data_IF_544832164034
#
_entry.id   IF_544832164034
#
_cell.length_a   1.000
_cell.length_b   1.000
_cell.length_c   1.000
_cell.angle_alpha   90.00
_cell.angle_beta   90.00
_cell.angle_gamma   90.00
#
_symmetry.space_group_name_H-M   'P 1'
#
loop_
_entity.id
_entity.type
_entity.pdbx_description
1 polymer ?
#
# COMPACT_ATOMS: atom_id res chain seq x y z
N UNK A 1 14.86 -17.65 67.10
CA UNK A 1 14.37 -19.53 66.58
C UNK A 1 14.79 -19.16 64.49
N UNK A 2 15.69 -19.87 64.09
CA UNK A 2 15.83 -19.90 62.85
C UNK A 2 16.48 -21.46 62.64
N UNK A 3 15.80 -21.76 61.49
CA UNK A 3 15.87 -23.20 61.15
C UNK A 3 15.36 -23.26 59.53
N UNK A 4 15.73 -23.99 58.42
CA UNK A 4 17.52 -24.25 58.21
C UNK A 4 17.35 -24.39 56.79
N UNK A 5 18.40 -24.58 56.01
CA UNK A 5 18.69 -24.70 54.66
C UNK A 5 18.60 -26.46 54.37
N UNK A 6 18.11 -26.66 53.44
CA UNK A 6 18.72 -27.77 52.63
C UNK A 6 19.52 -27.60 51.36
N UNK A 7 20.40 -28.51 51.06
CA UNK A 7 21.20 -28.69 50.33
C UNK A 7 21.12 -28.83 49.09
N UNK A 8 22.24 -28.53 47.88
CA UNK A 8 22.06 -28.91 46.79
C UNK A 8 22.97 -30.20 46.81
N UNK A 9 21.66 -30.71 45.69
CA UNK A 9 22.02 -32.20 45.41
C UNK A 9 21.96 -31.95 43.49
N UNK A 10 23.21 -31.78 43.24
CA UNK A 10 23.16 -31.84 41.63
C UNK A 10 22.57 -33.01 40.70
N UNK A 11 22.28 -32.86 40.04
CA UNK A 11 21.52 -33.75 39.18
C UNK A 11 21.85 -33.26 37.70
N UNK A 12 22.92 -33.75 37.02
CA UNK A 12 23.68 -33.84 35.95
C UNK A 12 22.78 -34.46 34.72
N UNK A 13 21.72 -34.14 34.29
CA UNK A 13 21.25 -34.48 33.25
C UNK A 13 19.82 -33.88 32.83
N UNK A 14 20.38 -32.86 31.78
CA UNK A 14 19.54 -31.78 31.09
C UNK A 14 20.11 -31.90 29.72
N UNK A 15 19.58 -32.98 28.50
CA UNK A 15 19.42 -32.74 27.07
C UNK A 15 19.69 -31.09 26.43
N UNK A 16 20.54 -30.96 26.32
CA UNK A 16 20.68 -29.66 25.23
C UNK A 16 19.41 -29.41 24.17
N UNK A 17 18.25 -29.17 24.65
CA UNK A 17 17.29 -28.60 22.80
C UNK A 17 18.20 -27.41 22.58
N UNK A 18 18.88 -27.26 21.66
CA UNK A 18 19.07 -26.40 20.64
C UNK A 18 18.27 -25.62 19.61
N UNK A 19 17.23 -25.09 20.46
CA UNK A 19 16.32 -24.37 19.74
C UNK A 19 16.75 -23.22 19.19
N UNK A 20 17.56 -22.83 18.49
CA UNK A 20 17.94 -21.28 18.05
C UNK A 20 16.47 -20.48 17.52
N UNK A 21 16.63 -19.12 17.36
CA UNK A 21 15.70 -17.99 17.61
C UNK A 21 15.45 -18.45 15.67
N UNK A 22 14.20 -18.38 15.18
CA UNK A 22 13.40 -18.50 13.79
C UNK A 22 13.85 -17.51 12.84
N UNK A 23 14.26 -17.33 12.27
CA UNK A 23 15.26 -16.36 11.61
C UNK A 23 14.02 -15.52 10.60
N UNK A 24 12.92 -14.73 10.30
CA UNK A 24 11.94 -14.76 9.64
C UNK A 24 12.22 -14.79 8.28
N UNK A 25 13.34 -14.82 7.46
CA UNK A 25 14.10 -13.98 5.97
C UNK A 25 14.12 -15.75 5.70
N UNK A 26 13.90 -16.89 6.40
CA UNK A 26 13.99 -18.38 6.66
C UNK A 26 12.93 -19.03 5.64
N UNK A 27 11.82 -18.41 5.73
CA UNK A 27 10.43 -18.93 5.52
C UNK A 27 9.89 -19.08 4.57
N UNK A 28 11.09 -18.28 3.31
CA UNK A 28 11.01 -18.54 1.84
C UNK A 28 11.54 -19.40 1.48
N UNK A 29 13.02 -20.13 2.21
CA UNK A 29 14.15 -20.69 2.08
C UNK A 29 14.11 -22.14 2.24
N UNK A 30 12.91 -22.40 1.71
CA UNK A 30 12.69 -24.48 2.08
C UNK A 30 12.39 -25.16 0.14
N UNK A 31 13.91 -25.35 0.60
CA UNK A 31 14.28 -26.53 -0.89
C UNK A 31 13.37 -27.33 -0.52
N UNK A 32 12.20 -27.86 -0.79
CA UNK A 32 11.61 -28.91 -1.34
C UNK A 32 11.53 -29.19 -2.81
N UNK A 33 12.13 -30.63 -2.79
CA UNK A 33 11.89 -31.06 -4.24
C UNK A 33 10.37 -31.39 -4.37
N UNK A 34 9.90 -30.49 -5.66
CA UNK A 34 8.95 -30.38 -6.70
C UNK A 34 7.93 -31.76 -6.30
N UNK A 35 7.39 -31.87 -5.11
CA UNK A 35 6.47 -33.48 -5.03
C UNK A 35 5.33 -33.04 -6.11
N UNK A 36 5.31 -33.82 -7.32
CA UNK A 36 4.34 -34.04 -8.25
C UNK A 36 2.47 -34.05 -7.97
N UNK A 37 2.31 -34.51 -6.79
CA UNK A 37 1.65 -34.59 -6.37
C UNK A 37 0.45 -32.89 -6.11
N UNK A 38 1.09 -31.82 -5.37
CA UNK A 38 1.35 -30.87 -5.14
C UNK A 38 1.07 -29.25 -5.91
N UNK A 39 0.72 -29.45 -7.34
CA UNK A 39 0.78 -28.03 -7.71
C UNK A 39 -0.44 -27.55 -7.44
N UNK A 40 -0.82 -26.74 -6.33
CA UNK A 40 -1.76 -26.39 -5.49
C UNK A 40 -1.76 -25.00 -5.97
N UNK A 41 -2.92 -24.45 -5.72
CA UNK A 41 -2.84 -23.10 -6.41
C UNK A 41 -2.37 -21.89 -5.43
N UNK A 42 -2.25 -22.30 -4.04
CA UNK A 42 -1.59 -21.45 -3.33
C UNK A 42 0.03 -21.80 -3.06
N UNK A 43 0.55 -22.78 -3.39
CA UNK A 43 2.19 -23.36 -3.92
C UNK A 43 1.92 -22.51 -5.08
N UNK A 44 1.60 -22.17 -6.38
CA UNK A 44 1.41 -21.47 -7.68
C UNK A 44 1.75 -20.48 -7.31
N UNK A 45 0.88 -19.79 -6.27
CA UNK A 45 0.93 -18.29 -6.05
C UNK A 45 2.08 -17.83 -5.11
N UNK A 46 2.63 -18.34 -4.61
CA UNK A 46 3.83 -18.30 -4.05
C UNK A 46 5.03 -18.37 -4.65
N UNK A 47 5.15 -19.61 -6.19
CA UNK A 47 5.83 -19.32 -7.13
C UNK A 47 5.95 -18.12 -7.82
N UNK A 48 4.52 -17.74 -8.30
CA UNK A 48 4.52 -16.78 -8.52
C UNK A 48 4.96 -14.73 -8.03
N UNK A 49 5.03 -15.09 -6.43
CA UNK A 49 5.82 -13.86 -5.87
C UNK A 49 7.35 -14.12 -5.83
N UNK A 50 7.37 -15.30 -5.93
CA UNK A 50 8.85 -15.51 -5.89
C UNK A 50 9.61 -14.89 -6.81
N UNK A 51 9.21 -15.17 -8.52
CA UNK A 51 9.81 -14.80 -9.25
C UNK A 51 9.47 -13.71 -10.01
N UNK A 52 8.53 -13.21 -9.36
CA UNK A 52 8.10 -11.95 -9.99
C UNK A 52 8.71 -10.45 -8.94
N UNK A 53 8.07 -10.94 -7.48
CA UNK A 53 8.68 -9.98 -6.28
C UNK A 53 10.25 -10.22 -6.06
N UNK A 54 10.47 -11.38 -5.94
CA UNK A 54 12.17 -11.89 -5.68
C UNK A 54 13.04 -11.46 -6.87
N UNK A 55 12.77 -12.39 -7.35
CA UNK A 55 14.17 -12.94 -8.52
C UNK A 55 13.76 -12.12 -9.33
N UNK A 56 12.85 -11.33 -10.13
CA UNK A 56 12.75 -10.73 -11.75
C UNK A 56 13.29 -9.08 -11.16
N UNK A 57 13.13 -8.47 -9.62
CA UNK A 57 13.69 -7.12 -9.25
C UNK A 57 15.29 -7.31 -9.44
N UNK A 58 15.97 -8.42 -8.93
CA UNK A 58 17.18 -9.00 -8.35
C UNK A 58 17.72 -8.79 -9.81
N UNK A 59 17.66 -9.43 -10.75
CA UNK A 59 18.03 -10.04 -12.45
C UNK A 59 17.74 -8.95 -13.07
N UNK A 60 16.96 -8.19 -13.16
CA UNK A 60 16.74 -6.68 -13.86
C UNK A 60 17.73 -5.57 -12.95
N UNK A 61 18.52 -5.48 -11.88
CA UNK A 61 19.45 -4.94 -11.50
C UNK A 61 20.91 -5.55 -11.72
N UNK A 62 21.15 -6.65 -11.86
CA UNK A 62 22.29 -7.31 -11.40
C UNK A 62 22.51 -8.33 -12.76
N UNK A 63 21.76 -8.41 -13.24
CA UNK A 63 22.04 -9.24 -14.57
C UNK A 63 21.64 -10.71 -14.60
N UNK A 64 21.37 -11.26 -15.30
CA UNK A 64 21.21 -13.18 -15.22
C UNK A 64 22.43 -13.91 -14.51
N UNK A 65 23.33 -13.25 -14.42
CA UNK A 65 24.29 -13.85 -13.24
C UNK A 65 23.78 -13.86 -12.02
N UNK A 66 23.43 -13.28 -11.28
CA UNK A 66 22.72 -13.46 -9.98
C UNK A 66 22.27 -14.48 -9.50
N UNK A 67 21.53 -15.47 -10.14
CA UNK A 67 20.43 -16.07 -9.85
C UNK A 67 21.39 -17.57 -9.60
N UNK A 68 21.39 -17.90 -8.04
CA UNK A 68 22.20 -18.91 -7.81
C UNK A 68 21.65 -20.43 -8.28
N UNK A 69 22.12 -21.55 -8.38
CA UNK A 69 22.19 -22.60 -9.32
C UNK A 69 21.05 -23.58 -8.55
N UNK A 70 20.73 -23.37 -7.39
CA UNK A 70 19.19 -23.69 -6.87
C UNK A 70 18.31 -23.00 -7.38
N UNK A 71 17.72 -21.76 -7.34
CA UNK A 71 17.03 -20.90 -8.06
C UNK A 71 16.47 -21.39 -9.02
N UNK A 72 18.03 -21.89 -10.45
CA UNK A 72 17.67 -22.26 -11.66
C UNK A 72 17.10 -23.56 -11.49
N UNK A 73 17.53 -24.50 -10.36
CA UNK A 73 16.99 -25.99 -10.51
C UNK A 73 15.85 -25.38 -10.23
N UNK A 74 14.64 -24.80 -8.96
CA UNK A 74 14.06 -24.74 -8.57
C UNK A 74 13.11 -24.29 -10.09
N UNK A 75 13.19 -22.88 -10.60
CA UNK A 75 12.88 -22.46 -11.50
C UNK A 75 12.46 -23.82 -12.54
N UNK A 76 12.96 -24.61 -13.30
CA UNK A 76 14.12 -25.92 -14.25
C UNK A 76 12.53 -26.64 -13.81
N UNK A 77 12.58 -27.16 -12.26
CA UNK A 77 11.62 -28.23 -11.86
C UNK A 77 9.88 -27.90 -12.20
N UNK A 78 9.83 -26.34 -11.46
CA UNK A 78 8.45 -25.96 -11.63
C UNK A 78 8.38 -25.77 -13.16
N UNK A 79 8.72 -25.42 -14.47
CA UNK A 79 8.38 -25.34 -15.14
C UNK A 79 8.48 -26.52 -16.64
N UNK A 80 9.36 -27.42 -15.51
CA UNK A 80 8.54 -29.09 -16.24
C UNK A 80 7.32 -29.46 -15.31
N UNK A 81 7.27 -29.48 -14.35
CA UNK A 81 5.90 -29.84 -13.74
C UNK A 81 4.91 -29.27 -13.83
N UNK A 82 4.94 -27.88 -14.63
CA UNK A 82 3.37 -27.17 -15.21
C UNK A 82 3.89 -27.54 -16.34
N UNK A 83 4.53 -28.09 -17.30
CA UNK A 83 4.06 -29.15 -18.49
C UNK A 83 4.03 -30.62 -18.46
N UNK A 84 4.39 -31.20 -17.29
CA UNK A 84 4.10 -32.84 -17.52
C UNK A 84 2.80 -33.04 -16.58
N UNK A 85 2.26 -32.39 -15.99
CA UNK A 85 0.56 -32.44 -14.84
C UNK A 85 -0.04 -31.66 -15.49
N UNK A 86 0.13 -30.99 -16.19
CA UNK A 86 -0.90 -29.90 -16.42
C UNK A 86 -1.58 -28.79 -15.20
N UNK A 87 -1.79 -27.50 -15.86
CA UNK A 87 -2.50 -26.77 -14.51
C UNK A 87 -3.96 -26.28 -15.50
N UNK A 88 -4.94 -26.28 -14.11
CA UNK A 88 -6.26 -25.92 -15.13
C UNK A 88 -6.10 -24.20 -15.43
N UNK A 89 -7.37 -23.83 -16.12
CA UNK A 89 -7.52 -22.73 -16.53
C UNK A 89 -7.58 -21.92 -15.43
N UNK A 90 -8.24 -21.94 -14.20
CA UNK A 90 -8.77 -22.07 -13.01
C UNK A 90 -7.47 -21.48 -12.20
N UNK A 91 -6.85 -22.46 -12.26
CA UNK A 91 -5.53 -22.35 -11.36
C UNK A 91 -4.58 -21.30 -11.75
N UNK A 92 -4.17 -20.99 -12.94
CA UNK A 92 -3.79 -20.24 -13.80
C UNK A 92 -3.83 -18.90 -13.25
N UNK A 93 -4.94 -18.32 -13.48
CA UNK A 93 -6.30 -17.38 -13.38
C UNK A 93 -5.65 -16.76 -12.16
N UNK A 94 -5.99 -17.69 -11.04
CA UNK A 94 -5.98 -17.14 -9.29
C UNK A 94 -4.35 -17.02 -8.75
N UNK A 95 -3.44 -17.55 -9.45
CA UNK A 95 -1.85 -17.75 -8.99
C UNK A 95 -1.45 -17.34 -9.31
N UNK A 96 -1.57 -16.68 -10.54
CA UNK A 96 -1.06 -15.63 -11.55
C UNK A 96 0.07 -16.44 -11.99
N UNK A 97 0.87 -17.34 -12.36
CA UNK A 97 1.87 -18.35 -12.66
C UNK A 97 2.32 -17.88 -14.39
N UNK A 98 1.26 -17.90 -15.26
CA UNK A 98 1.05 -17.48 -16.22
C UNK A 98 1.77 -15.92 -16.40
N UNK A 99 1.28 -15.09 -15.60
CA UNK A 99 2.06 -14.02 -16.01
C UNK A 99 3.13 -13.41 -15.49
N UNK A 100 4.05 -14.38 -14.45
CA UNK A 100 5.77 -14.68 -13.77
C UNK A 100 5.71 -15.83 -14.67
N UNK A 101 5.13 -16.51 -15.91
CA UNK A 101 6.10 -17.00 -16.86
C UNK A 101 6.41 -16.34 -17.97
N UNK A 102 5.37 -15.63 -18.12
CA UNK A 102 5.21 -13.98 -19.18
C UNK A 102 6.30 -13.22 -18.97
N UNK A 103 7.15 -13.03 -17.84
CA UNK A 103 7.70 -12.23 -17.01
C UNK A 103 9.12 -12.07 -17.38
N UNK A 104 9.24 -13.49 -17.70
CA UNK A 104 10.47 -14.52 -17.99
C UNK A 104 10.96 -14.77 -19.32
N UNK A 105 9.79 -15.14 -20.03
CA UNK A 105 9.56 -15.01 -21.95
C UNK A 105 10.17 -14.07 -22.37
N UNK A 106 10.81 -14.25 -23.19
CA UNK A 106 11.27 -13.01 -24.58
C UNK A 106 11.90 -12.18 -23.90
N UNK A 107 12.81 -11.95 -22.68
CA UNK A 107 13.44 -11.60 -22.04
C UNK A 107 14.58 -12.35 -22.03
N UNK A 108 15.23 -12.35 -23.14
CA UNK A 108 17.15 -13.42 -23.04
C UNK A 108 18.10 -12.62 -22.56
N UNK A 109 18.22 -11.16 -22.71
CA UNK A 109 18.74 -10.27 -21.80
C UNK A 109 19.34 -10.19 -20.69
N UNK A 110 18.29 -10.58 -19.63
CA UNK A 110 17.81 -10.39 -18.40
C UNK A 110 17.87 -11.70 -18.02
N UNK A 111 16.95 -12.63 -18.50
CA UNK A 111 17.12 -13.99 -18.03
C UNK A 111 17.92 -14.80 -18.65
N UNK A 112 18.80 -16.32 -17.74
CA UNK A 112 19.37 -17.30 -18.73
C UNK A 112 18.15 -17.82 -20.11
N UNK A 113 19.29 -17.84 -21.01
CA UNK A 113 18.51 -18.33 -22.32
C UNK A 113 18.02 -20.00 -22.26
N UNK A 114 18.47 -20.70 -21.57
CA UNK A 114 17.31 -21.98 -21.32
C UNK A 114 16.52 -21.81 -20.63
N UNK A 115 16.58 -20.91 -19.61
CA UNK A 115 14.98 -20.92 -18.51
C UNK A 115 13.69 -20.02 -19.87
N UNK A 116 14.26 -18.65 -20.90
CA UNK A 116 13.11 -18.10 -21.35
C UNK A 116 12.91 -18.73 -22.85
N UNK A 117 13.59 -19.94 -23.14
CA UNK A 117 13.07 -20.82 -24.12
C UNK A 117 12.10 -21.78 -23.51
N UNK A 118 12.33 -22.08 -22.53
CA UNK A 118 11.61 -23.09 -21.89
C UNK A 118 10.04 -21.84 -21.29
N UNK A 119 10.37 -21.06 -20.94
CA UNK A 119 8.83 -20.26 -20.62
C UNK A 119 7.95 -19.67 -21.80
N UNK A 120 9.17 -19.42 -23.02
CA UNK A 120 8.26 -19.24 -23.99
C UNK A 120 7.35 -20.44 -25.11
N UNK A 121 7.95 -21.55 -24.84
CA UNK A 121 7.32 -22.97 -25.15
C UNK A 121 6.23 -22.87 -24.06
N UNK A 122 6.42 -22.75 -22.84
CA UNK A 122 4.91 -23.17 -21.86
C UNK A 122 4.07 -22.12 -22.39
N UNK A 123 4.65 -20.82 -22.41
CA UNK A 123 3.43 -19.78 -22.98
C UNK A 123 2.78 -19.76 -24.34
N UNK A 124 3.38 -20.64 -24.93
CA UNK A 124 2.55 -20.88 -26.51
C UNK A 124 2.18 -21.92 -26.52
N UNK A 125 2.21 -22.95 -25.36
CA UNK A 125 1.40 -24.16 -24.97
C UNK A 125 0.06 -23.53 -24.76
N UNK A 126 -0.29 -22.92 -23.52
CA UNK A 126 -1.02 -22.24 -23.00
C UNK A 126 -2.08 -21.53 -23.56
N UNK A 127 -1.25 -20.67 -24.41
CA UNK A 127 -2.12 -20.08 -25.94
C UNK A 127 -2.82 -20.88 -26.57
N UNK A 128 -2.42 -21.62 -27.18
CA UNK A 128 -3.21 -22.86 -27.70
C UNK A 128 -3.85 -23.57 -26.90
N UNK A 129 -4.21 -24.08 -25.78
CA UNK A 129 -5.08 -24.43 -25.21
C UNK A 129 -6.01 -24.02 -24.08
N UNK A 130 -6.08 -22.92 -23.98
CA UNK A 130 -6.22 -22.03 -22.96
C UNK A 130 -7.12 -20.85 -23.74
N UNK A 131 -6.35 -20.29 -24.99
CA UNK A 131 -6.60 -18.95 -25.77
C UNK A 131 -5.75 -17.94 -24.78
N UNK A 132 -6.82 -16.67 -24.77
CA UNK A 132 -6.19 -15.54 -24.15
C UNK A 132 -6.52 -15.38 -22.89
N UNK A 133 -5.51 -15.53 -21.72
CA UNK A 133 -4.95 -15.50 -20.53
C UNK A 133 -4.96 -14.02 -19.90
N UNK A 134 -5.29 -13.00 -20.79
CA UNK A 134 -5.52 -11.86 -19.97
C UNK A 134 -6.74 -11.51 -19.34
N UNK A 135 -5.83 -10.71 -18.11
CA UNK A 135 -6.93 -10.25 -17.27
C UNK A 135 -6.97 -10.19 -16.05
N UNK A 136 -7.43 -9.58 -14.99
CA UNK A 136 -7.64 -9.79 -13.36
C UNK A 136 -8.46 -10.23 -13.02
N UNK A 137 -9.05 -11.90 -12.31
CA UNK A 137 -9.86 -11.88 -12.01
C UNK A 137 -10.07 -11.53 -10.52
N UNK A 138 -11.06 -10.65 -10.35
CA UNK A 138 -11.60 -9.73 -9.17
C UNK A 138 -12.73 -10.12 -8.30
N UNK A 139 -13.79 -10.03 -9.10
CA UNK A 139 -15.20 -10.11 -8.40
C UNK A 139 -15.60 -11.48 -9.11
N UNK A 140 -14.75 -12.06 -9.85
CA UNK A 140 -15.23 -13.68 -10.48
C UNK A 140 -14.68 -14.64 -9.20
N UNK A 141 -15.01 -16.35 -9.79
CA UNK A 141 -14.84 -16.88 -8.73
C UNK A 141 -13.15 -17.39 -8.92
N UNK A 142 -12.68 -17.42 -7.35
CA UNK A 142 -11.06 -17.14 -6.91
C UNK A 142 -10.58 -15.94 -7.05
N UNK A 143 -11.41 -14.94 -7.21
CA UNK A 143 -10.85 -13.43 -7.30
C UNK A 143 -10.86 -12.74 -6.01
N UNK A 144 -10.28 -11.89 -5.61
CA UNK A 144 -9.91 -11.33 -4.05
C UNK A 144 -11.18 -10.59 -3.63
N UNK A 145 -12.13 -10.18 -4.44
CA UNK A 145 -13.54 -9.37 -4.33
C UNK A 145 -14.95 -10.49 -4.43
N UNK A 146 -14.35 -11.64 -5.03
CA UNK A 146 -15.51 -12.44 -4.55
C UNK A 146 -16.36 -12.85 -3.37
N UNK A 147 -17.46 -13.01 -3.85
CA UNK A 147 -18.43 -12.97 -2.58
C UNK A 147 -18.31 -11.86 -1.72
N UNK A 148 -17.62 -10.88 -1.47
CA UNK A 148 -17.30 -9.70 -0.69
C UNK A 148 -18.71 -8.73 -1.45
N UNK A 149 -18.07 -8.23 -2.85
CA UNK A 149 -18.87 -6.97 -3.27
C UNK A 149 -18.83 -7.13 -5.11
N UNK A 150 -19.44 -6.78 -5.38
CA UNK A 150 -19.28 -6.64 -6.84
C UNK A 150 -18.98 -4.91 -7.41
N UNK A 151 -18.29 -4.91 -8.70
CA UNK A 151 -18.37 -3.25 -9.25
C UNK A 151 -19.33 -2.45 -9.24
N UNK A 152 -20.58 -3.05 -9.22
CA UNK A 152 -21.43 -2.09 -8.84
C UNK A 152 -21.64 -1.33 -7.49
N UNK A 153 -21.20 -1.94 -6.80
CA UNK A 153 -21.54 -1.27 -5.39
C UNK A 153 -20.46 0.32 -5.02
N UNK A 154 -21.02 1.15 -5.96
CA UNK A 154 -20.13 2.53 -5.38
C UNK A 154 -20.33 3.25 -3.88
N UNK A 155 -21.53 2.76 -4.11
CA UNK A 155 -22.12 3.90 -2.18
C UNK A 155 -21.20 2.92 -1.55
N UNK A 156 -20.17 3.84 -0.73
CA UNK A 156 -20.19 2.96 0.62
C UNK A 156 -20.75 2.63 2.06
N UNK A 157 -22.10 3.73 1.80
CA UNK A 157 -22.82 3.20 3.02
C UNK A 157 -23.66 2.05 2.90
N UNK A 158 -24.26 1.77 1.61
CA UNK A 158 -24.77 0.69 1.24
C UNK A 158 -23.94 -0.58 1.39
N UNK A 159 -22.88 -0.61 1.25
CA UNK A 159 -21.84 -1.67 0.58
C UNK A 159 -21.72 -2.27 2.38
N UNK A 160 -21.59 -0.96 3.37
CA UNK A 160 -21.36 -1.69 5.00
C UNK A 160 -23.02 -2.03 5.45
N UNK A 161 -24.24 -1.56 4.99
CA UNK A 161 -25.00 -1.90 5.40
C UNK A 161 -25.56 -2.99 4.78
N UNK A 162 -24.75 -3.95 3.89
CA UNK A 162 -25.00 -4.88 3.25
C UNK A 162 -23.67 -5.73 3.38
N UNK A 163 -22.62 -5.42 4.33
CA UNK A 163 -21.81 -6.39 4.66
C UNK A 163 -22.13 -6.86 6.54
N UNK A 164 -23.08 -5.87 6.73
CA UNK A 164 -23.49 -5.79 8.46
C UNK A 164 -24.54 -6.99 8.51
N UNK A 165 -25.21 -7.54 7.50
CA UNK A 165 -25.81 -8.79 6.97
C UNK A 165 -25.19 -9.77 6.68
N UNK A 166 -23.77 -9.94 6.08
CA UNK A 166 -22.68 -11.08 5.64
C UNK A 166 -22.02 -11.49 7.04
N UNK A 167 -22.17 -13.01 6.94
CA UNK A 167 -21.72 -13.88 8.19
C UNK A 167 -19.66 -13.75 7.80
N UNK A 168 -19.44 -13.34 8.75
CA UNK A 168 -18.16 -13.14 8.44
C UNK A 168 -17.26 -11.34 8.39
N UNK A 169 -18.31 -10.28 7.89
CA UNK A 169 -17.66 -8.91 8.07
C UNK A 169 -17.34 -8.60 10.11
N UNK A 170 -16.45 -7.81 10.31
CA UNK A 170 -16.27 -7.30 11.60
C UNK A 170 -15.99 -6.33 11.79
N UNK A 171 -17.07 -5.57 11.32
CA UNK A 171 -17.27 -4.33 11.55
C UNK A 171 -18.11 -3.47 13.00
N UNK A 172 -18.09 -4.25 14.07
CA UNK A 172 -18.41 -3.34 15.03
C UNK A 172 -17.05 -2.94 15.62
N UNK A 173 -17.17 -1.46 15.76
CA UNK A 173 -16.66 -0.71 16.50
C UNK A 173 -15.52 -1.47 17.88
N UNK A 174 -16.34 -2.26 18.60
CA UNK A 174 -15.64 -3.42 19.77
C UNK A 174 -15.03 -4.07 19.17
N UNK A 175 -14.64 -4.34 17.86
CA UNK A 175 -13.46 -5.41 17.51
C UNK A 175 -12.63 -4.53 17.06
N UNK A 176 -12.20 -3.45 16.30
CA UNK A 176 -11.20 -2.42 15.96
C UNK A 176 -10.70 -1.66 17.57
N UNK A 177 -11.69 -1.62 18.52
CA UNK A 177 -11.17 -0.89 19.57
C UNK A 177 -10.49 -1.56 20.45
N UNK A 178 -9.80 -2.35 20.30
CA UNK A 178 -8.89 -3.50 21.33
C UNK A 178 -7.53 -3.22 21.13
N UNK A 179 -6.83 -3.46 22.13
CA UNK A 179 -5.47 -3.32 21.98
C UNK A 179 -4.69 -4.71 21.57
N UNK A 180 -3.72 -4.52 20.88
CA UNK A 180 -2.86 -5.15 20.32
C UNK A 180 -2.97 -5.37 18.54
N UNK A 181 -2.29 -6.64 18.30
CA UNK A 181 -2.93 -6.87 16.53
C UNK A 181 -3.94 -7.20 15.76
N UNK A 182 -5.02 -7.78 16.71
CA UNK A 182 -6.16 -8.23 16.54
C UNK A 182 -6.13 -9.60 15.34
N UNK A 183 -4.95 -10.73 15.61
CA UNK A 183 -4.94 -11.60 14.55
C UNK A 183 -4.27 -10.81 13.34
N UNK A 184 -4.03 -9.84 12.59
CA UNK A 184 -3.01 -9.65 11.55
C UNK A 184 -2.29 -9.21 11.71
N UNK A 185 -0.86 -9.65 10.63
CA UNK A 185 0.13 -9.55 11.05
C UNK A 185 1.02 -8.63 10.15
N UNK A 186 1.89 -7.78 10.21
CA UNK A 186 2.47 -6.78 9.56
C UNK A 186 2.55 -7.15 8.07
N UNK A 187 2.53 -6.53 7.31
CA UNK A 187 2.95 -6.53 5.82
C UNK A 187 0.95 -6.78 5.42
N UNK A 188 0.14 -7.35 6.30
CA UNK A 188 -1.46 -7.21 5.47
C UNK A 188 -1.49 -5.72 5.19
N UNK A 189 -2.45 -6.47 3.84
CA UNK A 189 -2.81 -5.27 3.20
C UNK A 189 -3.96 -5.34 2.44
N UNK A 190 -4.85 -4.19 2.22
CA UNK A 190 -6.34 -3.84 1.49
C UNK A 190 -6.31 -2.92 0.53
N UNK A 191 -6.96 -3.30 -0.58
CA UNK A 191 -6.91 -2.35 -1.54
C UNK A 191 -7.76 -0.84 -1.23
N UNK A 192 -8.54 -1.17 -0.29
CA UNK A 192 -8.70 0.09 0.32
C UNK A 192 -9.01 0.11 1.78
N UNK A 193 -9.11 1.62 2.63
CA UNK A 193 -9.72 1.51 4.21
C UNK A 193 -10.92 1.10 4.55
N UNK A 194 -11.65 1.06 3.72
CA UNK A 194 -13.42 0.51 3.68
C UNK A 194 -13.05 -1.29 3.69
N UNK A 195 -12.02 -1.75 3.24
CA UNK A 195 -12.20 -3.13 3.37
C UNK A 195 -11.26 -3.47 4.44
N UNK A 196 -10.43 -2.60 4.78
CA UNK A 196 -9.19 -2.63 6.35
C UNK A 196 -10.62 -2.44 7.32
N UNK A 197 -11.64 -1.33 6.94
CA UNK A 197 -12.93 -1.45 8.37
C UNK A 197 -13.84 -2.74 8.46
N UNK A 198 -13.91 -3.34 7.38
CA UNK A 198 -14.44 -4.89 7.14
C UNK A 198 -14.32 -5.59 7.70
N UNK A 199 -12.86 -6.01 7.51
CA UNK A 199 -12.02 -6.86 8.73
C UNK A 199 -11.65 -6.57 9.82
N UNK A 200 -11.98 -5.11 10.79
CA UNK A 200 -12.22 -4.88 11.20
C UNK A 200 -10.70 -4.31 12.45
N UNK A 201 -9.64 -4.34 11.35
CA UNK A 201 -8.42 -3.46 11.91
C UNK A 201 -8.40 -2.11 12.25
N UNK A 202 -9.52 -1.54 11.92
CA UNK A 202 -9.75 0.11 12.03
C UNK A 202 -11.68 -0.05 11.78
N UNK A 203 -11.68 1.46 12.54
CA UNK A 203 -13.73 1.41 12.93
C UNK A 203 -13.96 2.07 12.40
N UNK A 204 -12.99 2.76 11.09
CA UNK A 204 -13.70 3.65 9.99
C UNK A 204 -13.38 3.56 8.35
N UNK A 205 -14.59 3.86 7.17
CA UNK A 205 -14.19 3.49 6.11
C UNK A 205 -13.07 4.85 6.02
N UNK A 206 -12.89 5.68 6.67
CA UNK A 206 -12.52 6.47 6.13
C UNK A 206 -11.32 7.16 4.78
N UNK A 207 -10.92 7.41 3.63
CA UNK A 207 -10.00 7.13 2.86
C UNK A 207 -8.93 8.51 3.70
N UNK A 208 -9.46 9.05 4.68
CA UNK A 208 -8.48 10.44 5.04
C UNK A 208 -8.08 9.43 6.28
N UNK A 209 -6.88 10.32 6.54
CA UNK A 209 -5.89 9.98 7.99
C UNK A 209 -7.10 10.04 9.08
N UNK A 210 -6.46 9.42 10.33
CA UNK A 210 -7.49 8.89 11.61
C UNK A 210 -6.99 8.30 12.39
N UNK A 211 -7.58 8.85 13.92
CA UNK A 211 -6.98 8.33 14.99
C UNK A 211 -8.60 7.02 15.52
N UNK A 212 -7.94 5.58 15.33
CA UNK A 212 -9.15 5.27 16.25
C UNK A 212 -9.38 5.11 17.32
N UNK A 213 -10.25 5.18 18.30
CA UNK A 213 -10.08 5.65 19.86
C UNK A 213 -11.72 5.75 20.08
N UNK A 214 -11.02 5.72 21.51
CA UNK A 214 -12.64 5.87 22.55
C UNK A 214 -12.76 6.74 23.42
N UNK A 215 -12.89 6.79 24.85
CA UNK A 215 -12.64 7.51 26.21
C UNK A 215 -11.40 7.00 26.49
N UNK A 216 -10.98 5.74 26.35
CA UNK A 216 -10.04 5.47 27.67
C UNK A 216 -8.69 5.18 26.96
N UNK A 217 -8.74 5.12 25.33
CA UNK A 217 -7.36 4.70 24.78
C UNK A 217 -7.43 4.86 23.36
N UNK A 218 -6.03 4.78 22.80
CA UNK A 218 -5.98 4.99 21.14
C UNK A 218 -5.47 3.64 20.74
N UNK A 219 -6.13 2.65 19.47
CA UNK A 219 -6.09 1.59 19.13
C UNK A 219 -5.29 1.44 17.70
N UNK A 220 -5.51 2.15 16.81
CA UNK A 220 -4.98 2.63 15.58
C UNK A 220 -4.90 4.10 14.84
N UNK A 221 -3.90 4.12 14.11
CA UNK A 221 -3.28 5.24 13.23
C UNK A 221 -3.76 4.76 11.56
N UNK A 222 -4.51 5.26 11.09
CA UNK A 222 -4.20 5.71 9.56
C UNK A 222 -3.73 6.78 9.32
N UNK A 223 -2.79 6.75 8.27
CA UNK A 223 -2.00 7.83 8.18
C UNK A 223 -2.19 7.96 6.05
N UNK A 224 -2.35 9.54 6.22
CA UNK A 224 -3.03 9.49 4.49
C UNK A 224 -2.45 11.03 4.34
N UNK A 225 -2.17 11.14 2.97
CA UNK A 225 -1.61 12.98 3.01
C UNK A 225 -0.40 13.39 3.66
N UNK A 226 -0.23 13.99 4.34
CA UNK A 226 0.85 15.00 5.24
C UNK A 226 0.82 14.42 6.82
N UNK A 227 -0.01 13.64 7.00
CA UNK A 227 0.16 13.40 8.35
C UNK A 227 1.79 12.75 9.14
N UNK A 228 2.57 11.87 7.73
CA UNK A 228 3.62 11.46 8.36
C UNK A 228 4.71 13.01 8.27
N UNK A 229 5.35 13.59 8.85
CA UNK A 229 6.02 14.91 8.97
C UNK A 229 7.65 14.16 8.77
N UNK A 230 8.20 13.29 9.43
CA UNK A 230 9.49 12.87 9.70
C UNK A 230 9.02 11.31 10.02
N UNK A 231 10.25 10.59 8.74
CA UNK A 231 10.15 9.30 9.21
C UNK A 231 11.94 8.54 8.54
N UNK A 232 13.50 8.25 9.06
CA UNK A 232 14.18 8.44 8.82
C UNK A 232 14.25 6.75 8.00
N UNK A 233 13.93 6.13 8.58
CA UNK A 233 13.82 4.44 8.69
C UNK A 233 12.65 3.96 8.97
N UNK A 234 11.29 4.33 8.80
CA UNK A 234 10.19 3.82 8.47
C UNK A 234 9.33 3.00 9.94
N UNK A 235 10.41 3.05 11.00
CA UNK A 235 9.93 2.76 11.81
C UNK A 235 10.19 3.62 13.13
N UNK A 236 10.84 5.12 13.08
CA UNK A 236 10.17 5.71 14.06
C UNK A 236 9.59 6.97 13.37
N UNK A 237 8.55 7.21 13.49
CA UNK A 237 7.57 7.82 12.93
C UNK A 237 7.51 9.67 13.44
N UNK A 238 7.33 10.20 12.97
CA UNK A 238 6.70 11.68 13.20
C UNK A 238 5.23 11.53 12.66
N UNK A 239 4.46 11.70 13.88
CA UNK A 239 2.85 12.15 13.34
C UNK A 239 2.58 12.98 13.83
N UNK A 240 1.45 13.91 12.85
CA UNK A 240 0.99 15.08 12.99
C UNK A 240 -0.50 14.83 13.11
N UNK A 241 -0.77 15.05 14.28
CA UNK A 241 -2.30 14.23 13.99
C UNK A 241 -2.84 15.86 13.78
N UNK A 242 -3.81 15.90 13.33
CA UNK A 242 -5.49 16.53 12.80
C UNK A 242 -5.93 17.03 13.76
N UNK A 243 -5.98 18.67 13.39
CA UNK A 243 -6.87 19.64 14.77
C UNK A 243 -8.59 18.94 14.62
N UNK A 244 -8.74 18.48 13.43
CA UNK A 244 -10.26 17.57 13.39
C UNK A 244 -10.09 16.25 14.29
N UNK A 245 -8.73 15.69 14.27
CA UNK A 245 -9.81 14.51 14.87
C UNK A 245 -9.09 14.47 16.38
N UNK A 246 -10.73 14.37 17.25
CA UNK A 246 -11.29 14.07 18.63
C UNK A 246 -9.82 12.95 19.60
N UNK A 247 -9.36 11.80 18.33
CA UNK A 247 -8.09 10.93 19.05
C UNK A 247 -7.30 11.01 19.33
N UNK A 248 -6.85 12.55 18.69
CA UNK A 248 -5.35 13.06 19.08
C UNK A 248 -5.00 12.91 20.81
N UNK A 249 -6.43 13.65 21.98
CA UNK A 249 -6.02 13.95 23.02
C UNK A 249 -5.72 12.31 23.80
N UNK A 250 -6.43 10.90 22.77
CA UNK A 250 -5.82 10.16 23.50
C UNK A 250 -4.49 9.21 23.45
N UNK A 251 -4.00 10.24 21.94
CA UNK A 251 -2.46 9.89 21.65
C UNK A 251 -1.60 10.46 22.81
N UNK A 252 -1.68 11.93 23.30
CA UNK A 252 -0.97 12.14 24.34
C UNK A 252 -1.47 12.11 26.15
N UNK A 253 -2.90 11.98 26.47
CA UNK A 253 -2.83 11.42 27.18
C UNK A 253 -1.80 10.86 28.46
N UNK A 254 -1.71 11.17 29.45
CA UNK A 254 -1.17 10.36 30.81
C UNK A 254 -1.50 9.26 31.39
N UNK A 255 -2.80 9.03 31.07
CA UNK A 255 -3.10 7.40 31.38
C UNK A 255 -2.43 5.96 31.57
N UNK A 256 -2.31 4.98 32.06
CA UNK A 256 -2.27 3.92 31.45
C UNK A 256 -2.00 3.69 30.58
N UNK A 257 -3.30 3.42 30.41
CA UNK A 257 -4.48 3.07 28.64
C UNK A 257 -3.79 3.95 27.39
N UNK A 258 -3.01 5.11 27.60
CA UNK A 258 -2.68 5.53 26.48
C UNK A 258 -1.07 5.08 26.55
N UNK A 259 -0.31 4.64 26.84
CA UNK A 259 0.60 3.58 26.84
C UNK A 259 0.26 2.27 25.77
N UNK A 260 -0.79 2.29 25.46
CA UNK A 260 -0.62 0.45 25.19
C UNK A 260 -0.28 0.46 23.75
N UNK A 261 0.61 -0.57 23.04
CA UNK A 261 0.68 -0.17 21.67
C UNK A 261 -0.19 -0.66 20.72
N UNK A 262 0.18 0.99 19.60
CA UNK A 262 -1.13 1.33 18.94
C UNK A 262 -1.15 0.59 17.05
N UNK A 263 -1.65 0.27 16.64
CA UNK A 263 -1.84 -0.15 14.98
C UNK A 263 -1.42 0.94 13.69
N UNK A 264 -0.10 0.67 13.51
CA UNK A 264 -0.49 1.50 12.79
C UNK A 264 0.03 1.19 11.29
N UNK A 265 -1.29 2.03 10.02
CA UNK A 265 -1.70 1.52 8.94
C UNK A 265 -1.13 3.12 7.68
N UNK A 266 -0.16 2.65 7.06
CA UNK A 266 0.31 3.60 6.05
C UNK A 266 -0.61 3.40 5.09
N UNK A 267 -1.50 4.74 4.18
CA UNK A 267 -1.98 4.56 3.01
C UNK A 267 -1.32 4.85 1.73
N UNK A 268 -1.37 4.48 0.57
CA UNK A 268 -0.67 4.95 -0.60
C UNK A 268 -0.76 6.49 -1.01
N UNK A 269 -1.72 7.08 -0.48
CA UNK A 269 -1.79 8.67 -0.45
C UNK A 269 -0.95 9.18 0.39
N UNK A 270 -0.01 8.58 1.05
CA UNK A 270 0.91 9.38 2.58
C UNK A 270 1.78 9.65 1.71
N UNK A 271 2.02 11.19 2.12
CA UNK A 271 3.34 11.87 1.50
C UNK A 271 4.47 11.44 2.07
N UNK A 272 5.13 9.82 1.79
CA UNK A 272 6.14 9.59 2.84
C UNK A 272 6.76 8.50 1.41
N UNK A 273 8.31 8.32 1.81
CA UNK A 273 8.98 7.62 1.11
C UNK A 273 8.66 5.74 1.59
N UNK A 274 8.03 5.80 2.48
CA UNK A 274 7.44 4.26 2.96
C UNK A 274 6.12 3.90 2.54
N UNK A 275 5.04 4.52 1.94
CA UNK A 275 3.64 4.24 1.87
C UNK A 275 4.09 3.26 0.96
N UNK A 276 3.18 2.06 1.21
CA UNK A 276 2.88 1.28 0.00
C UNK A 276 2.24 1.84 -1.49
N UNK A 277 2.53 1.43 -2.31
CA UNK A 277 2.58 1.47 -3.63
C UNK A 277 1.15 1.40 -4.17
N UNK A 278 0.53 0.83 -3.34
CA UNK A 278 -1.07 0.78 -3.80
C UNK A 278 -2.37 0.25 -2.28
N UNK A 279 -3.57 0.74 -2.32
CA UNK A 279 -3.86 0.24 -1.31
C UNK A 279 -3.57 1.05 0.06
N UNK A 280 -3.66 0.61 1.30
CA UNK A 280 -3.59 0.51 2.70
C UNK A 280 -2.75 -0.90 3.30
N UNK A 281 -1.77 -0.68 3.67
CA UNK A 281 -0.78 -1.39 4.58
C UNK A 281 -0.74 -1.32 6.14
N UNK A 282 -1.00 -2.62 6.68
CA UNK A 282 -0.28 -2.76 8.32
C UNK A 282 1.33 -2.55 8.79
N UNK A 283 1.59 -1.81 9.07
CA UNK A 283 3.17 -1.42 9.34
C UNK A 283 3.47 -2.25 10.79
N UNK A 284 2.31 -2.91 11.78
CA UNK A 284 2.74 -3.41 13.05
C UNK A 284 2.29 -2.69 14.32
N UNK A 285 2.53 -2.71 15.84
CA UNK A 285 2.68 -2.15 16.65
C UNK A 285 3.96 -1.69 16.79
N UNK A 286 3.25 -0.33 17.55
CA UNK A 286 4.17 1.03 17.54
C UNK A 286 3.86 1.66 19.19
N UNK A 287 4.88 1.90 19.60
CA UNK A 287 4.63 2.77 21.18
C UNK A 287 4.99 4.07 20.72
N UNK A 288 4.33 5.07 21.40
CA UNK A 288 4.91 6.59 21.85
C UNK A 288 5.41 6.48 22.52
N UNK A 289 6.72 7.31 22.08
CA UNK A 289 7.60 7.32 22.57
C UNK A 289 8.02 9.46 22.46
N UNK A 290 7.13 10.21 23.02
CA UNK A 290 7.31 11.27 23.50
C UNK A 290 6.06 12.16 22.44
N UNK A 291 5.81 13.78 22.68
CA UNK A 291 5.12 14.00 21.48
C UNK A 291 5.24 15.71 22.07
N UNK A 292 5.06 16.90 21.21
CA UNK A 292 4.98 18.00 21.00
C UNK A 292 3.69 18.90 20.45
N UNK A 293 3.23 19.92 21.37
CA UNK A 293 2.53 20.64 20.86
C UNK A 293 2.68 22.13 20.59
N UNK A 294 2.90 22.64 18.90
CA UNK A 294 3.16 23.54 18.25
C UNK A 294 2.13 24.28 18.01
N UNK A 295 2.09 25.60 18.73
CA UNK A 295 0.84 26.94 18.16
C UNK A 295 1.99 27.29 16.47
N UNK A 296 1.20 27.48 15.25
CA UNK A 296 1.39 27.50 14.24
C UNK A 296 0.60 28.95 14.17
N UNK A 297 1.77 29.75 13.91
CA UNK A 297 0.85 31.10 14.04
C UNK A 297 0.29 31.38 12.48
N UNK A 298 0.84 30.90 11.47
CA UNK A 298 0.18 30.72 10.02
C UNK A 298 -1.44 30.24 9.81
N UNK A 299 -1.36 28.86 10.24
CA UNK A 299 -2.57 28.19 10.21
C UNK A 299 -3.54 28.83 11.66
N UNK A 300 -3.14 29.48 12.90
CA UNK A 300 -3.36 29.71 14.28
C UNK A 300 -3.99 28.32 14.48
N UNK A 301 -3.81 27.63 14.55
CA UNK A 301 -3.89 26.09 15.02
C UNK A 301 -2.73 25.23 16.18
N UNK A 302 -3.02 24.56 16.75
CA UNK A 302 -2.26 23.61 17.08
C UNK A 302 -2.06 22.66 17.17
N UNK A 303 -0.50 21.90 16.53
CA UNK A 303 -0.24 20.98 15.88
C UNK A 303 0.68 20.36 16.88
N UNK A 304 -0.32 19.32 17.06
CA UNK A 304 0.12 17.88 17.80
C UNK A 304 0.85 17.43 17.21
N UNK A 305 2.18 16.92 17.78
CA UNK A 305 2.91 16.15 16.93
C UNK A 305 3.44 14.59 17.92
N UNK A 306 3.30 13.32 17.53
CA UNK A 306 3.38 12.13 18.45
C UNK A 306 4.82 11.38 17.49
N UNK A 307 5.70 11.42 18.47
CA UNK A 307 6.85 10.12 18.02
C UNK A 307 6.27 8.84 18.41
N UNK A 308 6.30 8.22 17.16
CA UNK A 308 5.93 6.21 17.12
C UNK A 308 7.51 5.66 17.37
N UNK A 309 7.63 4.63 17.88
CA UNK A 309 8.39 3.67 17.62
C UNK A 309 8.03 2.13 17.63
N UNK A 310 8.38 1.55 16.66
CA UNK A 310 8.08 0.39 16.20
C UNK A 310 8.77 -0.40 17.37
N UNK A 311 7.75 -1.59 17.72
CA UNK A 311 8.15 -2.66 18.63
C UNK A 311 8.84 -3.57 18.22
N UNK A 312 10.11 -4.18 18.65
CA UNK A 312 10.96 -5.23 18.73
C UNK A 312 10.11 -6.09 18.55
N UNK A 313 10.77 -7.79 17.82
CA UNK A 313 9.84 -8.73 17.66
C UNK A 313 8.91 -9.02 17.15
N UNK A 314 8.46 -8.17 16.00
CA UNK A 314 7.58 -8.36 15.12
C UNK A 314 8.14 -8.92 13.64
N UNK A 315 7.14 -8.99 12.97
CA UNK A 315 8.04 -9.27 11.30
C UNK A 315 8.98 -8.45 10.82
N UNK A 316 9.94 -8.91 10.66
CA UNK A 316 11.02 -7.73 9.86
C UNK A 316 10.55 -6.57 8.74
N UNK A 317 10.91 -5.46 8.73
CA UNK A 317 10.56 -4.26 8.40
C UNK A 317 10.69 -4.29 6.62
N UNK A 318 11.98 -5.06 6.37
CA UNK A 318 11.67 -5.32 5.04
C UNK A 318 10.90 -5.64 4.64
N UNK A 319 10.23 -7.02 4.97
CA UNK A 319 9.51 -8.10 4.55
C UNK A 319 8.03 -7.23 4.78
N UNK A 320 7.75 -6.33 5.33
CA UNK A 320 6.76 -5.48 5.19
C UNK A 320 6.36 -4.90 4.34
N UNK A 321 7.72 -4.31 3.67
CA UNK A 321 7.87 -3.27 2.82
C UNK A 321 7.65 -3.86 1.54
N UNK A 322 7.99 -5.30 1.37
CA UNK A 322 8.03 -5.41 0.29
C UNK A 322 6.62 -5.70 -0.51
N UNK A 323 5.53 -5.35 0.57
CA UNK A 323 3.84 -5.41 -0.15
C UNK A 323 3.62 -4.04 -0.32
N UNK A 324 2.57 -3.79 -1.45
CA UNK A 324 1.59 -4.97 -1.92
C UNK A 324 2.54 -5.76 -3.31
N UNK A 325 2.33 -6.98 -3.22
CA UNK A 325 2.43 -8.13 -4.09
C UNK A 325 2.49 -7.27 -5.42
N UNK A 326 2.88 -8.07 -6.30
CA UNK A 326 2.61 -7.68 -7.93
C UNK A 326 0.93 -8.27 -8.34
N UNK A 327 0.87 -8.96 -7.62
CA UNK A 327 -0.77 -9.49 -8.12
C UNK A 327 -1.70 -8.51 -7.14
N UNK A 328 -1.73 -8.18 -5.85
CA UNK A 328 -1.82 -6.90 -5.00
C UNK A 328 -2.61 -5.83 -6.09
N UNK A 329 -0.98 -5.82 -6.55
CA UNK A 329 -1.03 -3.96 -7.74
C UNK A 329 -1.69 -4.15 -8.89
N UNK A 330 -2.14 -5.40 -9.07
CA UNK A 330 -2.82 -5.55 -10.72
C UNK A 330 -4.34 -5.69 -9.94
N UNK A 331 -5.04 -6.22 -8.48
CA UNK A 331 -5.96 -6.25 -8.35
C UNK A 331 -6.41 -4.93 -7.96
N UNK A 332 -5.61 -3.93 -7.52
CA UNK A 332 -6.04 -2.51 -7.33
C UNK A 332 -6.17 -1.49 -8.16
N UNK A 333 -5.09 -1.81 -9.22
CA UNK A 333 -5.50 -1.10 -10.92
C UNK A 333 -6.87 -1.91 -11.30
N UNK A 334 -7.51 -2.80 -11.46
CA UNK A 334 -7.95 -3.19 -11.93
C UNK A 334 -9.65 -3.19 -11.06
N UNK A 335 -9.47 -2.76 -9.92
CA UNK A 335 -10.61 -2.57 -9.02
C UNK A 335 -10.88 -1.02 -9.13
N UNK A 336 -9.61 -0.25 -9.54
CA UNK A 336 -9.73 1.56 -9.96
C UNK A 336 -10.58 1.35 -11.64
N UNK A 337 -10.13 0.43 -12.06
CA UNK A 337 -10.23 0.73 -13.72
C UNK A 337 -12.05 0.43 -13.66
N UNK A 338 -12.44 -0.69 -13.14
CA UNK A 338 -13.75 -0.90 -13.10
C UNK A 338 -14.75 -0.16 -12.16
N UNK A 339 -14.30 0.52 -10.96
CA UNK A 339 -15.03 1.52 -10.19
C UNK A 339 -14.60 2.56 -11.12
N UNK A 340 -14.03 2.81 -12.13
CA UNK A 340 -13.81 4.57 -12.54
C UNK A 340 -14.92 4.18 -14.03
N UNK A 341 -15.21 2.70 -14.78
CA UNK A 341 -16.22 2.86 -15.87
C UNK A 341 -17.41 2.56 -14.94
N UNK A 342 -17.64 1.99 -13.80
CA UNK A 342 -19.37 2.18 -13.32
C UNK A 342 -19.29 3.30 -12.82
N UNK A 343 -19.00 4.02 -12.44
CA UNK A 343 -19.11 5.91 -12.47
C UNK A 343 -19.36 6.37 -13.52
N UNK A 344 -18.55 6.55 -14.35
CA UNK A 344 -18.51 6.76 -15.87
C UNK A 344 -20.26 6.07 -16.42
N UNK A 345 -20.51 4.71 -16.01
CA UNK A 345 -21.99 4.66 -16.55
C UNK A 345 -23.10 5.20 -16.12
N UNK A 346 -23.21 5.63 -14.56
CA UNK A 346 -24.18 6.23 -13.21
C UNK A 346 -24.21 7.46 -13.92
N UNK A 347 -22.78 8.07 -14.51
CA UNK A 347 -23.14 9.68 -14.71
C UNK A 347 -23.71 9.74 -15.91
N UNK A 348 -23.60 8.98 -16.95
CA UNK A 348 -24.28 8.69 -18.49
C UNK A 348 -25.78 8.34 -18.36
N UNK A 349 -25.87 7.88 -17.24
CA UNK A 349 -27.42 7.33 -17.41
C UNK A 349 -28.12 8.35 -16.57
N UNK A 350 -27.44 9.68 -15.34
CA UNK A 350 -28.20 10.34 -14.81
C UNK A 350 -28.34 11.56 -15.93
N UNK A 351 -27.64 11.79 -16.78
CA UNK A 351 -27.68 12.74 -18.02
C UNK A 351 -28.72 12.34 -19.05
N UNK A 352 -28.52 11.17 -19.41
CA UNK A 352 -29.73 10.76 -20.18
C UNK A 352 -31.23 11.39 -19.04
N UNK A 353 -31.16 10.85 -17.95
CA UNK A 353 -32.46 10.89 -17.29
C UNK A 353 -32.81 12.25 -17.29
N UNK A 354 -31.80 13.70 -17.17
CA UNK A 354 -32.54 14.84 -16.87
C UNK A 354 -32.85 15.49 -18.30
N UNK A 355 -31.77 14.70 -19.59
CA UNK A 355 -32.39 15.54 -20.71
C UNK A 355 -34.32 14.80 -21.01
N UNK A 356 -34.03 13.83 -21.03
CA UNK A 356 -35.43 13.32 -20.93
C UNK A 356 -36.55 13.79 -20.21
N UNK A 357 -36.44 14.17 -19.04
CA UNK A 357 -37.21 15.36 -18.24
C UNK A 357 -37.49 15.96 -18.64
N UNK A 358 -35.83 17.00 -19.10
CA UNK A 358 -36.35 18.38 -20.01
C UNK A 358 -37.13 18.28 -21.61
N UNK A 359 -37.09 17.66 -21.84
CA UNK A 359 -37.75 17.18 -23.27
C UNK A 359 -39.23 17.31 -22.77
N UNK A 360 -39.35 16.35 -21.58
CA UNK A 360 -40.69 15.98 -21.67
C UNK A 360 -41.62 17.65 -21.19
N UNK A 361 -40.84 18.01 -20.42
CA UNK A 361 -41.53 19.76 -19.80
C UNK A 361 -41.64 20.87 -21.04
N UNK A 362 -40.99 20.57 -21.68
CA UNK A 362 -40.72 21.24 -22.84
C UNK A 362 -41.78 20.72 -23.49
N UNK A 363 -42.98 20.08 -23.90
CA UNK A 363 -43.93 19.45 -24.15
C UNK A 363 -45.67 19.69 -23.88
N UNK A 364 -45.06 19.63 -22.36
CA UNK A 364 -46.61 19.85 -21.59
C UNK A 364 -47.03 21.26 -21.52
N UNK A 365 -45.93 22.67 -21.83
CA UNK A 365 -46.42 23.83 -21.61
C UNK A 365 -47.40 24.45 -22.76
N UNK A 366 -48.16 23.84 -23.16
CA UNK A 366 -48.87 24.87 -24.34
C UNK A 366 -50.17 25.71 -23.50
N UNK A 367 -50.11 27.05 -22.96
CA UNK A 367 -50.92 27.56 -23.19
C UNK A 367 -50.68 29.29 -23.87
N UNK A 368 -51.02 29.64 -25.17
CA UNK A 368 -51.48 30.56 -25.93
C UNK A 368 -50.06 31.94 -25.41
N UNK A 369 -49.65 32.02 -26.49
CA UNK A 369 -48.90 33.45 -27.20
C UNK A 369 -48.28 33.28 -28.55
N UNK A 370 -48.52 34.17 -29.35
CA UNK A 370 -48.34 34.41 -30.80
C UNK A 370 -46.92 33.73 -31.54
N UNK A 371 -47.22 33.34 -32.49
CA UNK A 371 -45.70 32.75 -33.77
C UNK A 371 -45.05 33.71 -33.60
N UNK A 372 -43.74 33.15 -33.19
CA UNK A 372 -42.44 34.16 -33.08
C UNK A 372 -41.77 33.15 -34.22
N UNK A 373 -41.04 33.33 -35.62
CA UNK A 373 -40.75 32.75 -36.61
C UNK A 373 -39.22 32.29 -35.78
N UNK A 374 -38.98 31.36 -35.48
CA UNK A 374 -37.73 30.68 -35.03
C UNK A 374 -36.87 30.60 -36.58
N UNK A 375 -36.19 31.50 -36.80
CA UNK A 375 -35.07 31.50 -38.15
C UNK A 375 -34.10 29.80 -37.97
N UNK A 376 -34.38 29.06 -38.39
CA UNK A 376 -33.08 27.81 -38.57
C UNK A 376 -31.69 28.75 -39.12
N UNK A 377 -30.92 28.62 -38.32
CA UNK A 377 -29.33 28.75 -39.01
C UNK A 377 -28.62 27.58 -38.79
N UNK A 378 -28.13 26.89 -39.77
CA UNK A 378 -27.27 25.77 -39.61
C UNK A 378 -26.33 25.63 -38.72
N UNK A 379 -26.69 24.82 -37.58
CA UNK A 379 -24.95 25.07 -36.94
C UNK A 379 -24.22 23.61 -37.64
N UNK A 380 -22.69 24.49 -38.28
CA UNK A 380 -21.88 23.50 -38.56
C UNK A 380 -21.58 22.47 -37.88
N UNK A 381 -21.62 21.35 -38.79
CA UNK A 381 -21.17 19.53 -38.49
C UNK A 381 -19.72 20.24 -37.93
N UNK A 382 -19.52 19.93 -36.58
CA UNK A 382 -18.05 19.55 -36.33
C UNK A 382 -17.60 17.73 -36.31
N UNK A 383 -16.97 17.44 -37.48
CA UNK A 383 -16.80 16.20 -37.73
C UNK A 383 -16.23 15.44 -36.80
N UNK A 384 -16.95 14.17 -36.00
CA UNK A 384 -15.87 13.48 -34.96
C UNK A 384 -15.45 12.50 -35.69
N UNK A 385 -14.82 12.44 -36.92
CA UNK A 385 -13.74 11.48 -37.09
C UNK A 385 -12.23 11.97 -36.88
N UNK A 386 -11.35 11.20 -36.22
CA UNK A 386 -10.33 11.04 -36.35
C UNK A 386 -9.57 11.24 -35.11
N UNK A 387 -9.65 10.15 -34.10
CA UNK A 387 -8.20 9.66 -33.61
C UNK A 387 -8.34 7.88 -32.98
N UNK A 388 -8.38 7.36 -33.90
CA UNK A 388 -8.35 5.57 -34.06
C UNK A 388 -7.31 5.19 -34.80
N UNK A 389 -5.96 6.33 -34.94
CA UNK A 389 -4.40 5.93 -35.83
C UNK A 389 -3.83 6.58 -35.41
N UNK A 390 -2.80 6.61 -34.96
CA UNK A 390 -0.94 6.82 -34.95
C UNK A 390 -0.77 6.05 -33.97
N UNK A 391 0.15 4.72 -34.97
CA UNK A 391 1.02 4.11 -34.68
C UNK A 391 2.66 4.83 -33.65
N UNK A 392 3.03 4.38 -33.06
CA UNK A 392 4.35 4.94 -32.33
C UNK A 392 5.22 4.74 -32.94
N UNK A 393 5.77 5.45 -33.70
CA UNK A 393 6.95 5.96 -34.15
C UNK A 393 7.69 7.27 -34.55
N UNK A 394 7.94 7.46 -33.07
CA UNK A 394 9.62 8.41 -33.26
C UNK A 394 9.11 8.83 -31.91
N UNK A 395 10.49 7.72 -30.96
CA UNK A 395 11.17 8.69 -30.04
C UNK A 395 12.50 8.67 -30.32
N UNK A 396 13.28 9.76 -30.07
CA UNK A 396 14.92 10.04 -29.79
C UNK A 396 15.42 9.26 -28.83
N UNK A 397 16.42 8.29 -29.57
CA UNK A 397 17.52 7.54 -29.20
C UNK A 397 18.36 8.62 -28.16
N UNK A 398 18.19 8.11 -26.73
CA UNK A 398 19.32 8.95 -25.85
C UNK A 398 20.28 7.47 -24.97
N UNK A 399 21.64 7.76 -25.90
CA UNK A 399 22.55 6.87 -25.26
C UNK A 399 23.22 7.72 -23.88
N UNK A 400 24.08 6.50 -23.60
CA UNK A 400 24.33 7.56 -22.38
C UNK A 400 26.46 8.09 -22.51
N UNK A 401 26.31 9.15 -21.38
CA UNK A 401 27.87 9.19 -20.95
C UNK A 401 28.04 11.13 -20.73
N UNK A 402 28.28 11.76 -19.87
CA UNK A 402 29.27 11.79 -19.32
C UNK A 402 29.45 13.08 -17.93
N UNK A 403 30.50 12.78 -17.36
CA UNK A 403 30.59 13.22 -16.27
C UNK A 403 30.65 14.87 -15.95
N UNK A 404 30.04 15.40 -14.93
CA UNK A 404 30.90 17.14 -14.07
C UNK A 404 30.46 16.80 -12.94
N UNK A 405 31.47 17.00 -12.57
CA UNK A 405 32.00 17.75 -11.52
C UNK A 405 31.55 19.09 -11.46
N UNK A 406 31.03 19.40 -9.68
CA UNK A 406 30.88 20.77 -9.55
C UNK A 406 32.25 21.32 -9.07
N UNK A 407 32.65 22.39 -9.75
CA UNK A 407 33.35 23.35 -9.17
C UNK A 407 32.80 24.68 -8.22
N UNK A 408 33.71 24.36 -7.52
CA UNK A 408 33.29 25.67 -6.45
C UNK A 408 34.09 26.76 -6.69
N UNK A 409 33.17 28.05 -7.38
CA UNK A 409 33.93 29.33 -7.35
C UNK A 409 34.10 29.72 -6.33
N UNK A 410 35.78 29.83 -5.88
CA UNK A 410 36.23 30.85 -5.05
C UNK A 410 35.78 32.64 -5.61
N UNK A 411 35.49 33.93 -5.01
CA UNK A 411 35.96 34.68 -5.46
C UNK A 411 36.16 35.92 -4.52
N UNK A 412 37.54 36.10 -4.20
CA UNK A 412 38.43 37.08 -3.46
C UNK A 412 38.42 38.38 -4.71
N UNK A 413 37.85 39.36 -4.06
CA UNK A 413 38.53 40.99 -4.21
C UNK A 413 38.43 41.93 -3.08
N UNK A 414 39.28 42.05 -2.19
CA UNK A 414 40.07 42.77 -1.64
C UNK A 414 39.64 44.46 -2.03
N UNK A 415 40.39 44.91 -0.25
CA UNK A 415 40.17 46.51 -0.30
C UNK A 415 38.62 47.28 -0.27
N UNK A 416 38.92 48.41 0.97
CA UNK A 416 39.63 48.56 1.65
C UNK A 416 39.18 49.88 2.53
N UNK A 417 38.91 50.18 3.72
CA UNK A 417 39.43 51.51 4.68
C UNK A 417 38.80 51.41 5.93
N UNK A 418 39.49 51.68 6.95
CA UNK A 418 39.15 52.12 8.17
C UNK A 418 38.05 53.47 8.40
N UNK A 419 37.45 53.43 9.62
CA UNK A 419 37.74 54.08 10.78
C UNK A 419 36.29 54.12 12.08
N UNK A 420 37.26 53.96 13.05
CA UNK A 420 36.30 54.34 14.52
C UNK A 420 35.15 54.71 14.60
N UNK A 421 34.29 54.01 15.40
CA UNK A 421 33.90 55.08 16.39
C UNK A 421 33.03 54.38 17.57
N UNK A 422 33.15 54.49 18.83
CA UNK A 422 32.68 53.89 20.21
C UNK A 422 31.22 54.08 20.56
N UNK A 423 30.78 53.51 21.42
CA UNK A 423 29.48 54.00 21.98
C UNK A 423 28.41 53.40 22.74
N UNK A 424 28.26 52.38 23.16
CA UNK A 424 27.12 52.60 24.65
C UNK A 424 26.10 51.72 24.60
N UNK A 425 25.54 50.93 25.58
CA UNK A 425 24.34 50.90 26.14
C UNK A 425 23.03 50.38 25.34
N UNK A 426 22.26 49.41 25.85
CA UNK A 426 21.69 49.05 26.56
C UNK A 426 20.22 48.40 26.59
N UNK A 427 20.08 47.85 27.63
CA UNK A 427 18.90 46.83 27.60
C UNK A 427 18.11 45.55 26.76
N UNK A 428 18.14 44.28 27.29
CA UNK A 428 17.20 43.67 27.76
C UNK A 428 15.63 43.65 27.63
N UNK A 429 15.19 42.40 27.19
CA UNK A 429 13.64 42.03 27.18
C UNK A 429 13.51 40.87 26.92
N UNK A 430 13.45 39.73 27.74
CA UNK A 430 13.10 38.43 28.06
C UNK A 430 11.68 38.45 27.11
N UNK A 431 11.45 37.58 26.30
CA UNK A 431 10.12 36.69 25.96
C UNK A 431 10.44 35.29 26.37
N UNK A 432 9.64 35.16 27.46
CA UNK A 432 9.74 33.68 27.74
C UNK A 432 8.44 33.01 26.80
N UNK A 433 9.18 32.39 25.93
CA UNK A 433 8.21 30.97 25.01
C UNK A 433 7.81 29.53 25.82
N UNK A 434 6.97 29.72 26.55
CA UNK A 434 6.51 28.33 27.67
C UNK A 434 6.37 27.21 26.20
N UNK A 435 7.44 26.76 26.13
CA UNK A 435 7.58 25.20 25.77
C UNK A 435 7.83 23.87 26.63
N UNK A 436 6.25 22.94 26.19
CA UNK A 436 6.04 22.01 27.67
C UNK A 436 6.66 21.02 27.11
N UNK A 437 7.85 20.49 27.01
CA UNK A 437 8.69 19.32 26.67
C UNK A 437 8.31 17.97 27.77
N UNK A 438 7.13 17.08 27.74
CA UNK A 438 6.87 16.30 28.00
C UNK A 438 8.40 15.10 28.09
N UNK A 439 9.12 14.64 28.78
CA UNK A 439 9.97 13.54 28.13
C UNK A 439 10.02 12.91 29.53
N UNK A 440 9.93 11.57 29.49
CA UNK A 440 9.63 10.38 30.55
C UNK A 440 10.58 9.54 30.14
N UNK A 441 11.63 9.34 31.13
CA UNK A 441 12.80 8.00 31.91
C UNK A 441 11.78 7.09 32.48
#
# INVERSE_FOLDING_TARGET
MASPRPNRTFDQNAKKDNTSPDDGTQSIRRTYAINPAHLDRDFLRGQTHWIRDVLDPQVAREGPDVLHSDDLLTIDELLRALLELGVTRDDLLYSRIHLAVGAVAGLATRWPRKLVEKCDALKDNWASTFGDLQGTVLYEQGGRLHGICTASDLDKERLIVKWLKSPGARLSPSVARKVGHLGFEPGDWWISALFAHRDGIIDSASSEGRIVADDDAAYAIVMAGSDEVFSPDGQNIQYRARSSDSGRYRLTAASPESRHPIRVLRSHRLNSAWRPRAGLRYEGLYQIVGWSLKFDKKSNETVYTVNLKRLAGQVDFETVLARPWSDELEDYKEYKRLHDLEHAKLKTRQTEKQDSATIQNTLDGTSDGPAAEIHWSPRKRLAFEHILSQTDSDRPVCRPGTTAQLEIGLAEKSGGNATSHQGTRGHSTELRGFDVVGRLV
#
